data_IF_843944273957
#
_entry.id   IF_843944273957
#
_cell.length_a   1.000
_cell.length_b   1.000
_cell.length_c   1.000
_cell.angle_alpha   90.00
_cell.angle_beta   90.00
_cell.angle_gamma   90.00
#
_symmetry.space_group_name_H-M   'P 1'
#
loop_
_entity.id
_entity.type
_entity.pdbx_description
1 polymer ?
#
# COMPACT_ATOMS: atom_id res chain seq x y z
N UNK A 1 5.71 3.00 -39.95
CA UNK A 1 6.16 2.79 -38.33
C UNK A 1 5.37 2.11 -37.94
N UNK A 2 5.63 0.63 -37.49
CA UNK A 2 4.96 -0.27 -36.73
C UNK A 2 3.71 0.36 -35.50
N UNK A 3 2.28 0.11 -35.69
CA UNK A 3 1.93 0.76 -34.24
C UNK A 3 2.09 0.30 -32.81
N UNK A 4 2.27 0.76 -31.82
CA UNK A 4 2.35 0.30 -30.30
C UNK A 4 1.74 -1.08 -30.35
N UNK A 5 2.12 -2.30 -30.21
CA UNK A 5 1.36 -3.38 -29.62
C UNK A 5 0.81 -3.19 -28.34
N UNK A 6 -0.30 -3.09 -28.52
CA UNK A 6 -1.37 -3.25 -26.93
C UNK A 6 -0.72 -4.68 -26.63
N UNK A 7 -0.47 -4.47 -25.75
CA UNK A 7 -0.51 -5.35 -24.46
C UNK A 7 -1.83 -5.97 -24.31
N UNK A 8 -2.07 -6.70 -24.54
CA UNK A 8 -3.23 -7.64 -24.40
C UNK A 8 -3.22 -8.34 -23.04
N UNK A 9 -4.43 -7.96 -22.22
CA UNK A 9 -3.91 -8.13 -20.67
C UNK A 9 -3.74 -9.61 -20.51
N UNK A 10 -2.97 -10.31 -19.58
CA UNK A 10 -2.34 -11.64 -19.46
C UNK A 10 -3.72 -12.35 -19.09
N UNK A 11 -4.69 -11.59 -18.28
CA UNK A 11 -5.98 -12.39 -18.02
C UNK A 11 -6.94 -12.42 -18.82
N UNK A 12 -7.28 -11.45 -19.99
CA UNK A 12 -7.77 -11.30 -20.91
C UNK A 12 -7.97 -13.42 -21.77
N UNK A 13 -6.86 -13.70 -21.91
CA UNK A 13 -6.65 -15.17 -22.70
C UNK A 13 -6.39 -16.34 -21.84
N UNK A 14 -7.00 -16.14 -20.42
CA UNK A 14 -7.38 -17.15 -19.91
C UNK A 14 -8.97 -17.66 -19.26
N UNK A 15 -9.20 -18.86 -19.32
CA UNK A 15 -10.51 -19.36 -18.69
C UNK A 15 -10.99 -19.23 -17.84
N UNK A 16 -12.23 -18.70 -17.43
CA UNK A 16 -12.27 -18.66 -16.00
C UNK A 16 -12.20 -19.83 -14.61
N UNK A 17 -12.01 -20.86 -15.11
CA UNK A 17 -10.88 -21.90 -14.23
C UNK A 17 -9.95 -21.69 -14.31
N UNK A 18 -8.96 -21.32 -15.14
CA UNK A 18 -7.44 -20.99 -14.80
C UNK A 18 -7.21 -19.62 -14.22
N UNK A 19 -8.12 -18.56 -14.52
CA UNK A 19 -8.84 -17.30 -13.61
C UNK A 19 -8.90 -17.56 -12.05
N UNK A 20 -9.75 -18.29 -11.85
CA UNK A 20 -9.73 -18.37 -10.29
C UNK A 20 -8.90 -19.52 -9.55
N UNK A 21 -8.17 -20.66 -10.22
CA UNK A 21 -6.74 -21.09 -9.51
C UNK A 21 -6.20 -20.19 -9.44
N UNK A 22 -5.69 -18.92 -10.66
CA UNK A 22 -4.76 -18.12 -9.86
C UNK A 22 -5.10 -17.29 -9.08
N UNK A 23 -6.53 -16.26 -8.88
CA UNK A 23 -6.74 -16.13 -8.03
C UNK A 23 -6.63 -16.98 -6.52
N UNK A 24 -6.87 -18.01 -6.52
CA UNK A 24 -6.95 -18.68 -5.19
C UNK A 24 -5.27 -19.04 -4.80
N UNK A 25 -4.24 -18.54 -5.52
CA UNK A 25 -2.64 -18.33 -5.04
C UNK A 25 -2.66 -17.24 -4.27
N UNK A 26 -1.75 -18.00 -3.09
CA UNK A 26 -1.58 -16.41 -2.43
C UNK A 26 0.11 -16.40 -1.59
N UNK A 27 0.45 -17.91 -1.85
CA UNK A 27 1.95 -17.93 -1.68
C UNK A 27 2.92 -17.95 -2.71
N UNK A 28 4.10 -17.39 -2.64
CA UNK A 28 5.05 -17.18 -3.61
C UNK A 28 6.23 -17.57 -2.85
N UNK A 29 6.91 -18.63 -2.99
CA UNK A 29 8.37 -18.94 -2.36
C UNK A 29 7.89 -18.94 -0.29
N UNK A 30 8.45 -17.84 0.11
CA UNK A 30 8.12 -17.50 1.56
C UNK A 30 7.46 -16.53 1.96
N UNK A 31 6.97 -15.95 0.63
CA UNK A 31 5.90 -14.57 0.32
C UNK A 31 4.51 -14.76 0.92
N UNK A 32 3.62 -14.38 1.44
CA UNK A 32 2.54 -14.76 1.52
C UNK A 32 1.58 -13.39 1.30
N UNK A 33 0.64 -13.37 -0.12
CA UNK A 33 -0.11 -11.99 -0.43
C UNK A 33 -1.18 -11.91 1.15
N UNK A 34 -1.82 -10.87 0.91
CA UNK A 34 -3.28 -10.50 1.78
C UNK A 34 -3.85 -10.76 0.63
N UNK A 35 -5.82 -10.68 0.66
CA UNK A 35 -6.90 -11.18 0.07
C UNK A 35 -6.81 -9.85 -1.05
N UNK A 36 -6.11 -8.72 -1.06
CA UNK A 36 -6.49 -7.52 -1.64
C UNK A 36 -5.83 -7.12 -3.31
N UNK A 37 -4.69 -8.11 -3.13
CA UNK A 37 -4.31 -7.88 -4.68
C UNK A 37 -3.64 -8.93 -5.38
N UNK A 38 -3.89 -9.29 -6.43
CA UNK A 38 -2.97 -10.55 -7.31
C UNK A 38 -2.41 -10.41 -8.27
N UNK A 39 -0.94 -10.56 -8.83
CA UNK A 39 -0.04 -10.34 -9.70
C UNK A 39 -0.66 -10.73 -10.47
N UNK A 40 0.47 -10.37 -11.88
CA UNK A 40 -0.40 -11.15 -13.31
C UNK A 40 0.17 -12.20 -13.38
N UNK A 41 -0.87 -13.29 -14.42
CA UNK A 41 -0.63 -14.77 -14.36
C UNK A 41 0.52 -15.39 -15.20
N UNK A 42 1.02 -14.58 -15.80
CA UNK A 42 2.38 -14.63 -16.20
C UNK A 42 3.79 -14.07 -15.54
N UNK A 43 3.61 -13.85 -14.65
CA UNK A 43 4.46 -13.75 -13.24
C UNK A 43 5.69 -12.65 -13.53
N UNK A 44 5.31 -11.24 -14.53
CA UNK A 44 6.77 -10.63 -14.91
C UNK A 44 7.52 -10.37 -13.58
N UNK A 45 6.72 -9.82 -12.48
CA UNK A 45 6.95 -9.93 -11.28
C UNK A 45 6.79 -10.62 -9.79
N UNK A 46 7.56 -11.46 -9.37
CA UNK A 46 7.30 -12.20 -8.13
C UNK A 46 7.22 -12.00 -6.96
N UNK A 47 6.01 -11.46 -6.21
CA UNK A 47 6.63 -11.07 -4.92
C UNK A 47 6.90 -11.73 -3.82
N UNK A 48 8.11 -10.93 -3.18
CA UNK A 48 8.94 -11.09 -2.08
C UNK A 48 9.06 -9.91 -0.81
N UNK A 49 9.70 -10.66 -0.18
CA UNK A 49 9.65 -9.39 1.21
C UNK A 49 11.08 -8.78 0.91
N UNK A 50 11.28 -7.49 1.23
CA UNK A 50 12.08 -6.48 1.53
C UNK A 50 11.87 -5.39 0.97
N UNK A 51 13.00 -3.89 0.93
CA UNK A 51 12.92 -2.44 0.60
C UNK A 51 14.03 -2.41 0.06
N UNK A 52 13.44 -1.29 -1.02
CA UNK A 52 14.24 -0.80 -1.99
C UNK A 52 14.00 1.01 -1.39
N UNK A 53 15.04 1.75 -1.87
CA UNK A 53 15.62 2.72 -1.57
C UNK A 53 15.05 3.60 -3.32
N UNK A 54 14.86 4.65 -3.15
CA UNK A 54 14.54 5.24 -4.24
C UNK A 54 14.40 6.69 -4.34
N UNK A 55 14.34 7.80 -5.21
CA UNK A 55 14.22 8.89 -4.83
C UNK A 55 12.88 9.28 -6.12
N UNK A 56 11.81 10.17 -5.20
CA UNK A 56 10.81 10.80 -6.20
C UNK A 56 11.21 12.18 -6.09
N UNK A 57 11.26 13.06 -8.19
CA UNK A 57 11.64 13.28 -7.90
C UNK A 57 10.22 14.74 -8.25
N UNK A 58 9.93 15.40 -7.28
CA UNK A 58 8.56 17.21 -6.99
C UNK A 58 8.96 17.84 -7.66
N UNK A 59 8.01 17.46 -9.23
CA UNK A 59 8.10 18.64 -10.38
C UNK A 59 8.00 20.03 -10.02
N UNK A 60 7.52 20.14 -8.84
CA UNK A 60 6.94 21.41 -8.34
C UNK A 60 8.19 22.53 -7.80
N UNK A 61 8.60 21.62 -6.87
CA UNK A 61 9.88 22.19 -6.07
C UNK A 61 11.44 21.54 -6.87
N UNK A 62 11.17 20.67 -7.94
CA UNK A 62 12.89 20.25 -8.85
C UNK A 62 13.64 19.42 -8.00
N UNK A 63 13.25 19.10 -6.85
CA UNK A 63 13.63 18.59 -5.62
C UNK A 63 13.69 17.02 -5.51
N UNK A 64 14.56 16.22 -5.25
CA UNK A 64 14.20 14.57 -5.18
C UNK A 64 14.29 14.82 -3.90
N UNK A 65 13.15 13.90 -4.09
CA UNK A 65 12.56 13.42 -2.17
C UNK A 65 13.36 12.39 -2.10
N UNK A 66 13.71 11.24 -0.77
CA UNK A 66 14.10 10.10 -0.68
C UNK A 66 12.85 9.72 -0.57
N UNK A 67 12.72 7.76 -1.26
CA UNK A 67 11.68 7.03 -1.43
C UNK A 67 12.24 5.87 -0.05
N UNK A 68 11.66 5.25 0.43
CA UNK A 68 11.35 4.05 0.42
C UNK A 68 10.31 2.93 0.09
N UNK A 69 10.56 1.96 -0.50
CA UNK A 69 9.42 1.41 -0.69
C UNK A 69 9.70 -0.37 -0.19
N UNK A 70 8.50 -0.89 0.38
CA UNK A 70 8.91 -1.97 0.98
C UNK A 70 7.46 -2.86 0.99
N UNK A 71 8.30 -3.87 0.93
CA UNK A 71 6.81 -5.05 0.77
C UNK A 71 7.13 -6.41 1.85
N UNK A 72 6.42 -7.05 3.01
CA UNK A 72 6.19 -7.86 3.53
C UNK A 72 4.84 -8.27 3.47
N UNK A 73 4.83 -9.75 4.30
CA UNK A 73 3.93 -11.35 3.97
C UNK A 73 3.37 -10.63 5.13
N UNK A 74 1.65 -11.01 4.57
CA UNK A 74 0.49 -10.82 5.49
C UNK A 74 0.87 -10.69 6.68
N UNK A 75 1.21 -11.70 7.46
CA UNK A 75 1.37 -11.73 8.69
C UNK A 75 1.88 -10.92 9.62
N UNK A 76 3.07 -10.07 8.70
CA UNK A 76 4.05 -8.96 9.28
C UNK A 76 3.69 -7.52 8.59
N UNK A 77 2.76 -7.53 7.89
CA UNK A 77 2.44 -6.14 7.01
C UNK A 77 1.77 -5.54 7.66
N UNK A 78 0.81 -5.56 8.95
CA UNK A 78 0.07 -4.54 9.21
C UNK A 78 0.69 -4.07 10.53
N UNK A 79 1.50 -5.48 11.25
CA UNK A 79 2.36 -4.76 12.34
C UNK A 79 3.84 -3.92 12.04
N UNK A 80 3.95 -4.19 11.37
CA UNK A 80 4.97 -3.30 10.06
C UNK A 80 4.93 -1.82 10.01
N UNK A 81 3.39 -1.83 9.49
CA UNK A 81 3.08 -0.25 9.10
C UNK A 81 2.70 0.41 9.99
N UNK A 82 2.42 -0.42 11.47
CA UNK A 82 2.18 0.93 12.54
C UNK A 82 3.18 1.04 13.45
N UNK A 83 4.06 0.18 13.53
CA UNK A 83 5.59 0.52 13.55
C UNK A 83 6.60 1.34 13.07
N UNK A 84 5.96 1.40 11.64
CA UNK A 84 6.82 2.38 10.74
C UNK A 84 6.26 3.86 11.10
N UNK A 85 4.90 4.46 11.65
CA UNK A 85 4.36 5.20 12.21
C UNK A 85 5.07 5.90 13.15
N UNK A 86 5.54 5.06 14.22
CA UNK A 86 6.38 5.79 15.45
C UNK A 86 7.47 7.26 15.03
N UNK A 87 8.06 6.95 13.72
CA UNK A 87 9.11 8.42 13.83
C UNK A 87 8.09 9.28 13.20
N UNK A 88 6.97 9.16 12.95
CA UNK A 88 6.39 10.10 12.69
C UNK A 88 5.74 11.37 13.31
N UNK A 89 6.10 10.98 14.76
CA UNK A 89 6.04 11.79 16.14
C UNK A 89 4.47 11.97 16.43
N UNK A 90 4.20 12.40 17.40
CA UNK A 90 2.99 12.28 18.55
C UNK A 90 1.56 12.95 17.56
N UNK A 91 1.92 13.57 16.78
CA UNK A 91 1.09 14.37 16.30
C UNK A 91 1.11 14.13 14.63
N UNK A 92 -0.56 13.69 14.16
CA UNK A 92 -0.10 13.22 12.70
C UNK A 92 -1.22 13.75 11.92
N UNK A 93 -1.15 14.10 10.35
CA UNK A 93 -2.26 14.21 9.02
C UNK A 93 -2.31 12.82 8.83
N UNK A 94 -3.75 12.46 8.74
CA UNK A 94 -4.43 11.02 8.12
C UNK A 94 -4.96 11.30 7.13
N UNK A 95 -4.41 10.68 6.03
CA UNK A 95 -5.59 11.18 4.38
C UNK A 95 -6.35 9.19 4.29
N UNK A 96 -7.19 9.15 4.10
CA UNK A 96 -7.25 7.68 3.68
C UNK A 96 -8.07 8.31 2.12
N UNK A 97 -7.99 6.74 1.16
CA UNK A 97 -7.94 6.93 0.09
C UNK A 97 -8.88 5.74 0.12
N UNK A 98 -9.90 5.71 -1.34
CA UNK A 98 -10.80 4.90 -1.79
C UNK A 98 -11.30 5.02 -3.01
N UNK A 99 -11.12 3.77 -4.13
CA UNK A 99 -11.80 3.21 -5.09
C UNK A 99 -13.26 2.58 -5.28
N UNK A 100 -13.50 2.80 -3.74
CA UNK A 100 -15.12 1.70 -3.72
C UNK A 100 -16.20 2.54 -4.40
N UNK A 101 -15.97 4.09 -4.26
CA UNK A 101 -17.11 4.59 -5.12
C UNK A 101 -17.05 5.21 -6.31
N UNK A 102 -16.14 4.62 -7.55
CA UNK A 102 -15.58 5.35 -8.36
C UNK A 102 -15.91 4.49 -9.53
N UNK A 103 -16.78 4.92 -10.63
CA UNK A 103 -16.87 4.40 -11.84
C UNK A 103 -15.53 5.11 -13.00
N UNK A 104 -14.53 4.50 -12.89
CA UNK A 104 -13.62 4.64 -13.40
C UNK A 104 -12.23 5.14 -12.90
N UNK A 105 -11.70 4.88 -12.13
CA UNK A 105 -10.31 4.83 -11.36
C UNK A 105 -10.35 6.65 -10.50
N UNK A 106 -11.34 7.32 -10.12
CA UNK A 106 -11.05 8.74 -9.34
C UNK A 106 -10.87 8.12 -7.91
N UNK A 107 -9.81 8.50 -7.29
CA UNK A 107 -10.05 7.97 -6.19
C UNK A 107 -10.57 9.48 -5.06
N UNK A 108 -11.57 8.90 -3.96
CA UNK A 108 -11.84 10.00 -3.49
C UNK A 108 -10.90 10.26 -1.73
N UNK A 109 -10.52 10.94 -1.38
CA UNK A 109 -9.17 11.54 -0.52
C UNK A 109 -9.94 12.17 0.82
N UNK A 110 -10.17 11.43 1.51
CA UNK A 110 -10.33 12.35 2.99
C UNK A 110 -9.62 12.82 3.97
N UNK A 111 -9.38 13.64 4.79
CA UNK A 111 -8.41 14.21 5.38
C UNK A 111 -8.91 14.53 6.85
N UNK A 112 -8.12 14.23 7.61
CA UNK A 112 -7.91 14.63 8.78
C UNK A 112 -6.65 15.03 9.52
N UNK A 113 -6.63 16.45 10.24
CA UNK A 113 -5.35 16.86 10.64
C UNK A 113 -5.45 16.93 11.80
N UNK A 114 -4.05 16.92 12.50
CA UNK A 114 -3.92 17.00 14.43
C UNK A 114 -4.20 16.05 14.96
N UNK A 115 -3.78 14.32 14.72
CA UNK A 115 -4.46 13.26 14.97
C UNK A 115 -3.65 13.23 15.98
N UNK A 116 -3.94 12.65 17.07
CA UNK A 116 -2.45 11.98 18.28
C UNK A 116 -2.38 10.27 17.51
N UNK A 117 -1.06 10.32 17.80
CA UNK A 117 -0.69 8.81 17.27
C UNK A 117 -1.06 7.83 17.62
N UNK A 118 -1.00 7.89 19.29
CA UNK A 118 -1.66 6.42 19.79
C UNK A 118 -3.05 6.40 19.81
N UNK A 119 -3.52 7.70 19.15
CA UNK A 119 -5.41 7.05 19.18
C UNK A 119 -5.63 6.34 17.58
N UNK A 120 -5.06 7.45 16.86
CA UNK A 120 -4.72 7.01 15.55
C UNK A 120 -4.36 5.44 15.33
N UNK A 121 -3.19 4.84 16.40
CA UNK A 121 -3.29 3.33 16.76
C UNK A 121 -4.09 2.42 16.75
N UNK A 122 -4.69 3.10 17.93
CA UNK A 122 -5.45 2.17 18.58
C UNK A 122 -6.85 2.36 17.79
N UNK A 123 -7.36 3.01 16.55
CA UNK A 123 -8.28 2.88 16.10
C UNK A 123 -7.75 2.20 14.84
N UNK A 124 -6.92 2.00 14.22
CA UNK A 124 -6.38 1.47 13.05
C UNK A 124 -6.31 -0.44 13.15
N UNK A 125 -6.21 -0.49 14.62
CA UNK A 125 -6.28 -1.88 14.98
C UNK A 125 -7.96 -2.64 14.77
N UNK A 126 -8.66 -1.57 15.05
CA UNK A 126 -10.20 -1.77 14.77
C UNK A 126 -10.60 -2.42 13.25
N UNK A 127 -9.64 -2.28 12.59
CA UNK A 127 -9.16 -1.94 10.99
C UNK A 127 -8.67 -2.60 10.08
N UNK A 128 -7.89 -3.53 10.87
CA UNK A 128 -6.71 -4.48 10.19
C UNK A 128 -7.04 -5.31 9.17
N UNK A 129 -8.46 -5.66 9.21
CA UNK A 129 -8.87 -6.60 8.08
C UNK A 129 -9.45 -5.62 6.74
N UNK A 130 -9.40 -4.40 7.03
CA UNK A 130 -9.90 -3.71 6.17
C UNK A 130 -8.52 -3.13 5.38
N UNK A 131 -7.69 -2.83 5.88
CA UNK A 131 -6.29 -2.18 5.46
C UNK A 131 -5.58 -3.44 4.69
N UNK A 132 -5.57 -4.60 5.40
CA UNK A 132 -4.31 -5.68 4.79
C UNK A 132 -5.64 -6.07 4.02
N UNK A 133 -7.10 -6.63 3.69
CA UNK A 133 -7.58 -7.65 2.94
C UNK A 133 -8.15 -6.74 1.84
N UNK A 134 -8.75 -5.24 1.68
CA UNK A 134 -9.38 -4.51 0.93
C UNK A 134 -8.19 -3.99 -0.20
N UNK A 135 -8.53 -4.32 -1.36
CA UNK A 135 -7.35 -3.86 -2.66
C UNK A 135 -8.04 -2.80 -3.26
N UNK A 136 -9.13 -1.79 -2.10
CA UNK A 136 -9.73 -0.31 -2.60
C UNK A 136 -9.26 0.65 -2.07
N UNK A 137 -9.07 0.30 -0.60
CA UNK A 137 -8.84 1.21 0.23
C UNK A 137 -7.07 1.37 0.69
N UNK A 138 -6.47 2.52 0.79
CA UNK A 138 -4.98 3.40 1.01
C UNK A 138 -5.16 3.92 2.24
N UNK A 139 -4.24 4.32 3.15
CA UNK A 139 -4.06 5.28 4.08
C UNK A 139 -2.42 6.17 3.81
N UNK A 140 -2.36 7.43 3.86
CA UNK A 140 -1.51 8.04 4.48
C UNK A 140 -1.49 8.74 5.73
N UNK A 141 -0.22 8.85 6.17
CA UNK A 141 0.06 8.79 7.81
C UNK A 141 1.15 10.35 7.62
N UNK A 142 0.61 11.62 7.72
CA UNK A 142 2.02 12.66 8.15
C UNK A 142 2.47 13.32 9.07
N UNK A 143 3.15 13.59 8.67
CA UNK A 143 4.15 14.78 10.66
C UNK A 143 3.53 15.60 9.69
N UNK A 144 3.04 16.52 10.55
CA UNK A 144 2.55 18.06 10.30
C UNK A 144 3.60 19.27 10.15
N UNK A 145 4.69 18.96 10.86
CA UNK A 145 6.12 19.62 10.69
C UNK A 145 7.18 19.88 10.02
N UNK A 146 7.09 18.30 9.65
CA UNK A 146 8.29 18.04 8.59
C UNK A 146 7.44 16.88 7.29
N UNK A 147 8.06 17.11 5.89
CA UNK A 147 7.93 16.00 5.20
C UNK A 147 7.80 14.56 5.31
N UNK A 148 7.40 13.69 6.09
CA UNK A 148 7.55 12.62 6.46
C UNK A 148 6.47 12.13 5.90
N UNK A 149 5.98 11.23 5.32
CA UNK A 149 4.84 10.35 5.32
C UNK A 149 4.99 9.17 5.08
N UNK A 150 4.30 8.03 5.64
CA UNK A 150 3.95 6.55 5.81
C UNK A 150 2.82 6.22 4.71
N UNK A 151 3.26 5.54 3.82
CA UNK A 151 1.54 5.21 3.11
C UNK A 151 1.74 3.78 3.32
N UNK A 152 0.47 3.02 3.28
CA UNK A 152 -0.05 1.81 3.28
C UNK A 152 -1.47 1.63 1.92
N UNK A 153 -0.71 1.37 0.86
CA UNK A 153 -1.51 1.87 0.10
C UNK A 153 -2.57 0.91 -0.80
N UNK A 154 -3.47 0.51 -2.29
CA UNK A 154 -4.26 -0.20 -2.11
C UNK A 154 -3.44 -1.77 -3.07
N UNK A 155 -2.12 -1.49 -3.45
CA UNK A 155 -1.18 -1.94 -3.29
C UNK A 155 -0.62 -3.37 -2.34
N UNK A 156 -1.04 -2.85 -0.87
CA UNK A 156 -0.28 -3.22 -0.04
C UNK A 156 1.30 -3.41 0.05
N UNK A 157 1.70 -2.15 0.08
CA UNK A 157 2.77 -1.42 -0.38
C UNK A 157 2.93 -0.78 0.90
N UNK A 158 4.25 -0.96 1.65
CA UNK A 158 4.37 0.24 2.59
C UNK A 158 5.47 1.37 1.33
N UNK A 159 4.79 2.82 1.50
CA UNK A 159 6.01 3.47 1.17
C UNK A 159 6.24 4.30 2.19
N UNK A 160 7.44 5.33 2.07
CA UNK A 160 7.89 6.21 3.21
C UNK A 160 8.69 7.01 2.40
N UNK A 161 7.99 8.40 2.24
CA UNK A 161 8.60 9.59 2.21
C UNK A 161 9.37 10.30 3.27
N UNK A 162 10.35 11.19 2.96
CA UNK A 162 11.02 11.87 3.67
C UNK A 162 12.93 11.85 3.83
N UNK A 163 13.55 12.94 4.71
CA UNK A 163 14.92 12.63 4.70
C UNK A 163 14.88 13.35 5.94
N UNK A 164 16.15 12.39 6.91
CA UNK A 164 16.62 11.09 6.48
C UNK A 164 15.66 9.93 6.96
N UNK A 165 15.72 8.63 5.63
CA UNK A 165 15.19 7.36 6.08
C UNK A 165 15.41 6.63 7.24
N UNK A 166 16.52 6.71 7.55
CA UNK A 166 17.43 6.13 8.75
C UNK A 166 16.62 5.04 9.89
N UNK A 167 15.34 5.78 10.37
CA UNK A 167 14.68 5.29 11.40
C UNK A 167 13.73 4.62 10.71
N UNK A 168 13.50 4.29 9.85
CA UNK A 168 12.32 3.71 9.35
C UNK A 168 12.94 2.78 8.58
N UNK A 169 14.34 2.28 7.91
CA UNK A 169 15.05 1.56 7.78
C UNK A 169 15.14 0.40 8.83
N UNK A 170 15.57 1.42 10.21
CA UNK A 170 15.71 0.15 11.33
C UNK A 170 14.74 -0.43 11.71
N UNK A 171 13.53 0.11 11.29
CA UNK A 171 12.41 -0.85 11.64
C UNK A 171 12.02 -1.99 10.69
N UNK A 172 12.33 -1.35 9.67
CA UNK A 172 12.45 -2.37 8.36
C UNK A 172 12.89 -3.93 9.13
N UNK A 173 14.40 -3.96 8.89
CA UNK A 173 15.38 -4.34 9.64
C UNK A 173 14.91 -5.21 10.66
N UNK A 174 14.46 -4.79 11.84
CA UNK A 174 13.73 -5.53 12.63
C UNK A 174 13.13 -6.36 12.57
N UNK A 175 11.97 -6.31 11.77
CA UNK A 175 11.28 -7.57 10.69
C UNK A 175 11.78 -8.30 10.01
N UNK A 176 13.29 -8.31 9.82
CA UNK A 176 14.22 -9.10 8.84
C UNK A 176 14.01 -8.61 7.46
N UNK A 177 13.81 -7.43 7.01
CA UNK A 177 13.46 -7.20 5.50
C UNK A 177 15.51 -6.80 4.99
N UNK A 178 15.38 -7.04 4.24
CA UNK A 178 16.56 -6.62 3.68
C UNK A 178 16.41 -5.57 2.68
N UNK A 179 17.26 -4.57 2.34
CA UNK A 179 17.81 -3.66 1.03
C UNK A 179 18.13 -4.53 0.05
N UNK A 180 17.34 -4.29 -1.27
CA UNK A 180 17.33 -4.74 -2.14
C UNK A 180 17.44 -3.54 -3.60
N UNK A 181 18.08 -3.40 -4.14
CA UNK A 181 18.00 -2.64 -4.88
C UNK A 181 17.88 -2.65 -6.49
N UNK A 182 17.62 -4.03 -6.48
CA UNK A 182 17.18 -4.40 -8.00
C UNK A 182 15.51 -5.30 -7.56
N UNK A 183 15.33 -4.93 -6.21
CA UNK A 183 14.02 -5.47 -5.89
C UNK A 183 13.02 -4.76 -6.97
N UNK A 184 12.17 -5.90 -7.73
CA UNK A 184 10.55 -5.40 -8.29
C UNK A 184 9.77 -5.14 -7.60
N UNK A 185 8.34 -4.55 -7.33
CA UNK A 185 7.58 -4.29 -6.94
C UNK A 185 5.75 -5.01 -7.59
N UNK A 186 4.96 -5.25 -7.13
CA UNK A 186 3.79 -5.80 -7.77
C UNK A 186 2.99 -4.72 -8.76
N UNK A 187 3.25 -3.38 -8.35
CA UNK A 187 3.18 -1.90 -8.84
C UNK A 187 3.69 -2.09 -10.03
N UNK A 188 4.84 -2.68 -10.29
CA UNK A 188 5.77 -2.28 -11.76
C UNK A 188 5.15 -3.84 -13.00
N UNK A 189 4.21 -4.01 -12.72
CA UNK A 189 3.66 -5.39 -13.43
C UNK A 189 2.33 -5.32 -13.46
N UNK A 190 1.54 -5.70 -14.54
CA UNK A 190 0.07 -6.02 -14.52
C UNK A 190 -0.55 -6.77 -12.89
N UNK A 191 -1.06 -6.31 -12.26
CA UNK A 191 -2.03 -7.00 -11.27
C UNK A 191 -3.74 -6.52 -11.56
N UNK A 192 -4.23 -6.96 -10.74
CA UNK A 192 -5.43 -7.01 -10.34
C UNK A 192 -5.44 -6.86 -8.14
N UNK A 193 -6.92 -5.81 -8.33
CA UNK A 193 -7.48 -5.71 -6.72
C UNK A 193 -8.46 -6.34 -6.76
N UNK A 194 -9.02 -6.72 -5.92
CA UNK A 194 -10.31 -7.45 -5.03
C UNK A 194 -10.81 -6.76 -3.73
N UNK A 195 -11.64 -6.71 -3.86
CA UNK A 195 -12.73 -6.09 -2.65
C UNK A 195 -13.88 -7.00 -2.20
N UNK A 196 -14.67 -6.53 -1.75
CA UNK A 196 -15.96 -7.20 -0.99
C UNK A 196 -16.66 -5.58 -0.67
N UNK A 197 -18.20 -5.99 -0.72
CA UNK A 197 -18.85 -5.07 0.01
C UNK A 197 -18.81 -4.66 1.48
N UNK A 198 -18.74 -5.92 2.07
CA UNK A 198 -18.34 -5.91 3.67
C UNK A 198 -17.15 -4.91 4.14
N UNK A 199 -15.97 -4.65 2.98
CA UNK A 199 -14.79 -3.78 2.80
C UNK A 199 -15.18 -2.16 2.69
N UNK A 200 -16.49 -2.30 1.79
CA UNK A 200 -16.71 -0.67 1.68
C UNK A 200 -17.39 -0.50 3.01
N UNK A 201 -17.95 -1.28 4.21
CA UNK A 201 -19.45 -0.65 4.84
C UNK A 201 -18.05 -0.33 6.27
N UNK A 202 -16.63 -1.07 6.25
CA UNK A 202 -16.06 -1.01 7.28
C UNK A 202 -14.90 0.48 6.43
N UNK A 203 -14.92 0.44 5.27
CA UNK A 203 -14.28 1.94 4.79
C UNK A 203 -15.40 2.61 5.59
N UNK A 204 -16.43 2.82 5.66
CA UNK A 204 -17.72 4.04 5.68
C UNK A 204 -17.33 4.33 7.10
N UNK A 205 -17.40 3.02 8.20
CA UNK A 205 -17.53 3.20 9.80
C UNK A 205 -16.15 3.66 10.50
N UNK A 206 -14.83 3.15 9.46
CA UNK A 206 -13.27 3.57 9.36
C UNK A 206 -13.67 5.65 9.05
N UNK A 207 -14.36 5.73 8.64
CA UNK A 207 -14.22 7.32 7.97
C UNK A 207 -15.26 7.81 9.29
N UNK A 208 -16.37 7.54 9.66
CA UNK A 208 -17.14 8.17 10.74
C UNK A 208 -16.16 8.16 12.06
N UNK A 209 -15.44 6.87 12.18
CA UNK A 209 -14.59 7.05 13.70
C UNK A 209 -13.55 7.90 13.78
N UNK A 210 -12.60 8.39 12.51
CA UNK A 210 -11.76 8.86 12.35
C UNK A 210 -12.53 10.78 11.83
N UNK A 211 -13.53 10.46 12.24
CA UNK A 211 -14.31 12.07 11.75
C UNK A 211 -14.05 12.80 9.99
N UNK A 212 -13.93 12.00 9.66
CA UNK A 212 -13.29 12.56 8.43
C UNK A 212 -15.08 13.30 7.95
N UNK A 213 -14.76 14.21 7.46
CA UNK A 213 -16.03 14.78 6.44
C UNK A 213 -15.45 14.96 5.23
N UNK A 214 -16.46 14.65 4.63
CA UNK A 214 -16.39 14.19 2.57
C UNK A 214 -17.94 14.63 1.97
#
# INVERSE_FOLDING_TARGET
MPAPKVSQSSFERLSSEELDTHLNIQRYGDFVLTDAVRPSYDLQVIPQPGYRLDAYHDECSGSDVPVLMAAASREHLFDLFMDLLDPLGAEVKVVLETSHASQGGQHVDLCREHVELPILKSMLWDFEDLLLNDGCTGIAVLNTAVPYEVQFDEHKMLVVYGDPLSEFEQVLRSYGLKCQDDMSFITEAEHVHSSHDRHADLFEQMKLRLGMEG
#
